data_IF_061452585505
#
_entry.id   IF_061452585505
#
_cell.length_a   1.000
_cell.length_b   1.000
_cell.length_c   1.000
_cell.angle_alpha   90.00
_cell.angle_beta   90.00
_cell.angle_gamma   90.00
#
_symmetry.space_group_name_H-M   'P 1'
#
loop_
_entity.id
_entity.type
_entity.pdbx_description
1 polymer ?
#
# COMPACT_ATOMS: atom_id res chain seq x y z
N UNK A 1 -40.69 53.87 3.76
CA UNK A 1 -40.41 52.45 2.95
C UNK A 1 -39.34 51.74 3.54
N UNK A 2 -39.21 50.70 4.04
CA UNK A 2 -39.60 49.47 3.16
C UNK A 2 -38.32 49.16 2.27
N UNK A 3 -37.54 48.33 2.20
CA UNK A 3 -37.47 46.99 2.63
C UNK A 3 -36.19 46.28 3.61
N UNK A 4 -36.27 45.63 3.94
CA UNK A 4 -35.48 44.25 4.59
C UNK A 4 -33.86 44.34 3.41
N UNK A 5 -33.18 44.00 4.15
CA UNK A 5 -32.35 42.69 3.86
C UNK A 5 -31.51 42.15 4.90
N UNK A 6 -32.28 41.21 5.51
CA UNK A 6 -31.60 40.28 6.67
C UNK A 6 -31.19 39.16 5.92
N UNK A 7 -29.75 38.97 5.55
CA UNK A 7 -28.81 38.07 5.31
C UNK A 7 -27.27 38.24 5.21
N UNK A 8 -26.76 37.80 6.20
CA UNK A 8 -25.30 37.71 6.22
C UNK A 8 -24.95 37.01 7.60
N UNK A 9 -25.75 36.35 8.31
CA UNK A 9 -25.00 35.25 9.32
C UNK A 9 -24.56 33.85 8.84
N UNK A 10 -25.45 33.10 8.07
CA UNK A 10 -25.33 31.52 7.22
C UNK A 10 -24.33 31.80 6.56
N UNK A 11 -23.95 32.82 5.76
CA UNK A 11 -22.38 32.74 4.54
C UNK A 11 -21.48 32.87 5.26
N UNK A 12 -21.05 33.47 6.28
CA UNK A 12 -19.78 33.65 7.48
C UNK A 12 -19.96 31.84 7.90
N UNK A 13 -20.65 30.93 7.83
CA UNK A 13 -20.81 29.78 8.47
C UNK A 13 -21.06 28.78 7.70
N UNK A 14 -21.22 29.04 6.57
CA UNK A 14 -20.77 28.28 5.14
C UNK A 14 -19.33 28.41 4.46
N UNK A 15 -19.10 29.40 5.11
CA UNK A 15 -17.65 29.59 4.38
C UNK A 15 -16.49 29.01 5.51
N UNK A 16 -16.75 29.25 6.79
CA UNK A 16 -16.39 28.23 7.85
C UNK A 16 -16.58 26.97 7.87
N UNK A 17 -17.67 26.70 7.49
CA UNK A 17 -17.52 24.87 7.08
C UNK A 17 -16.70 24.51 5.83
N UNK A 18 -16.89 25.20 4.54
CA UNK A 18 -16.32 25.31 3.72
C UNK A 18 -14.41 25.19 3.92
N UNK A 19 -14.07 26.13 4.86
CA UNK A 19 -12.36 26.09 5.39
C UNK A 19 -12.09 24.62 5.68
N UNK A 20 -13.20 24.31 7.24
CA UNK A 20 -12.61 23.15 7.57
C UNK A 20 -12.77 21.82 7.03
N UNK A 21 -13.16 21.89 5.79
CA UNK A 21 -13.87 20.47 5.06
C UNK A 21 -12.52 20.50 3.84
N UNK A 22 -12.10 21.73 3.79
CA UNK A 22 -10.34 21.88 3.01
C UNK A 22 -9.44 21.32 4.03
N UNK A 23 -9.72 21.19 5.10
CA UNK A 23 -8.64 20.90 6.04
C UNK A 23 -8.21 18.61 5.94
N UNK A 24 -9.38 18.67 5.96
CA UNK A 24 -9.69 16.76 6.31
C UNK A 24 -8.71 16.25 5.02
N UNK A 25 -7.61 15.02 5.95
CA UNK A 25 -6.81 14.69 5.41
C UNK A 25 -7.29 13.73 4.15
N UNK A 26 -8.64 13.44 4.11
CA UNK A 26 -9.27 12.83 3.51
C UNK A 26 -9.58 13.62 1.73
N UNK A 27 -9.83 14.82 2.42
CA UNK A 27 -9.66 16.26 1.12
C UNK A 27 -8.61 16.23 0.35
N UNK A 28 -7.46 16.23 1.29
CA UNK A 28 -6.20 16.68 0.52
C UNK A 28 -5.27 15.62 0.10
N UNK A 29 -6.05 14.36 0.26
CA UNK A 29 -5.76 12.86 -0.69
C UNK A 29 -6.33 12.87 -1.50
N UNK A 30 -7.31 13.17 -1.62
CA UNK A 30 -8.55 13.32 -3.07
C UNK A 30 -7.97 14.25 -4.02
N UNK A 31 -7.18 15.97 -3.76
CA UNK A 31 -6.95 17.06 -4.57
C UNK A 31 -5.75 16.59 -4.61
N UNK A 32 -4.99 15.75 -3.69
CA UNK A 32 -3.34 15.12 -4.39
C UNK A 32 -3.85 14.23 -5.60
N UNK A 33 -4.55 12.84 -5.60
CA UNK A 33 -4.91 11.94 -6.02
C UNK A 33 -5.40 13.20 -7.76
N UNK A 34 -6.58 14.51 -7.86
CA UNK A 34 -6.63 15.11 -8.44
C UNK A 34 -5.29 15.44 -9.64
N UNK A 35 -4.63 16.32 -8.75
CA UNK A 35 -3.14 16.81 -9.39
C UNK A 35 -2.60 15.76 -9.54
N UNK A 36 -2.15 14.31 -9.74
CA UNK A 36 -1.72 13.74 -10.23
C UNK A 36 -2.06 13.35 -11.53
N UNK A 37 -3.50 12.97 -11.88
CA UNK A 37 -4.49 12.49 -13.01
C UNK A 37 -4.24 13.95 -14.22
N UNK A 38 -4.56 14.95 -13.21
CA UNK A 38 -4.22 16.08 -13.84
C UNK A 38 -2.99 16.50 -15.03
N UNK A 39 -2.16 16.03 -14.33
CA UNK A 39 -0.91 15.99 -14.73
C UNK A 39 -0.36 14.92 -15.99
N UNK A 40 -1.07 14.30 -16.82
CA UNK A 40 -1.02 12.76 -17.41
C UNK A 40 -2.01 12.92 -18.50
N UNK A 41 -2.45 14.07 -18.88
CA UNK A 41 -3.45 14.44 -20.00
C UNK A 41 -3.05 15.05 -21.75
N UNK A 42 -1.77 14.36 -22.16
CA UNK A 42 -1.95 14.83 -24.14
C UNK A 42 -1.30 13.78 -24.91
N UNK A 43 -2.64 12.76 -25.36
CA UNK A 43 -2.38 11.91 -26.34
C UNK A 43 -3.76 11.77 -27.03
N UNK A 44 -3.65 12.07 -28.21
CA UNK A 44 -4.50 12.23 -29.01
C UNK A 44 -5.14 10.61 -29.23
N UNK A 45 -6.73 10.80 -29.67
CA UNK A 45 -7.04 9.27 -29.81
C UNK A 45 -6.79 8.62 -31.41
N UNK A 46 -5.97 8.05 -31.59
CA UNK A 46 -6.11 7.03 -32.49
C UNK A 46 -6.76 5.22 -32.91
N UNK A 47 -7.68 5.21 -33.44
CA UNK A 47 -7.89 3.68 -33.81
C UNK A 47 -7.60 2.50 -33.63
N UNK A 48 -8.57 1.93 -32.65
CA UNK A 48 -8.79 0.34 -32.24
C UNK A 48 -8.21 -0.59 -33.49
N UNK A 49 -6.98 -1.12 -33.01
CA UNK A 49 -6.42 -2.64 -33.67
C UNK A 49 -6.40 -3.68 -33.03
N UNK A 50 -6.82 -4.64 -33.07
CA UNK A 50 -6.30 -5.71 -31.75
C UNK A 50 -5.30 -6.29 -32.09
N UNK A 51 -4.15 -5.27 -31.95
CA UNK A 51 -2.69 -5.89 -31.73
C UNK A 51 -2.56 -6.53 -30.44
N UNK A 52 -1.89 -7.71 -30.32
CA UNK A 52 -1.26 -8.64 -29.74
C UNK A 52 -0.91 -7.54 -27.57
N UNK A 53 -1.88 -7.71 -27.03
CA UNK A 53 -1.08 -7.05 -25.76
C UNK A 53 -0.11 -7.31 -25.51
N UNK A 54 0.85 -6.53 -25.59
CA UNK A 54 2.57 -6.42 -25.22
C UNK A 54 2.44 -5.64 -24.14
N UNK A 55 3.65 -6.07 -23.39
CA UNK A 55 3.45 -5.47 -22.03
C UNK A 55 4.64 -3.72 -22.61
N UNK A 56 3.89 -2.86 -22.04
CA UNK A 56 4.52 -2.10 -22.42
C UNK A 56 6.16 -1.74 -21.25
N UNK A 57 7.21 -1.23 -22.07
CA UNK A 57 8.51 -1.27 -21.17
C UNK A 57 8.77 -0.19 -20.63
N UNK A 58 9.00 0.53 -19.35
CA UNK A 58 8.88 1.75 -18.60
C UNK A 58 10.43 1.70 -18.08
N UNK A 59 10.59 3.22 -18.60
CA UNK A 59 11.90 4.06 -18.40
C UNK A 59 11.97 4.21 -17.16
N UNK A 60 12.43 3.56 -15.97
CA UNK A 60 12.75 3.31 -14.81
C UNK A 60 12.99 5.08 -13.61
N UNK A 61 14.53 5.78 -14.63
CA UNK A 61 14.51 6.63 -13.58
C UNK A 61 14.02 8.15 -14.14
N UNK A 62 13.54 8.06 -15.19
CA UNK A 62 12.25 9.51 -15.42
C UNK A 62 11.29 9.10 -14.63
N UNK A 63 10.74 8.29 -14.33
CA UNK A 63 9.40 7.79 -13.50
C UNK A 63 9.97 8.14 -11.83
N UNK A 64 10.99 7.74 -11.80
CA UNK A 64 10.90 8.16 -10.06
C UNK A 64 11.48 9.30 -9.59
N UNK A 65 12.22 9.83 -10.82
CA UNK A 65 12.43 11.91 -10.76
C UNK A 65 10.96 12.45 -10.65
N UNK A 66 9.94 11.80 -11.51
CA UNK A 66 8.74 12.53 -11.42
C UNK A 66 7.88 12.91 -10.25
N UNK A 67 8.01 10.84 -9.57
CA UNK A 67 7.21 10.80 -8.27
C UNK A 67 7.97 11.38 -7.18
N UNK A 68 9.05 11.54 -6.80
CA UNK A 68 10.19 12.06 -5.86
C UNK A 68 9.55 13.41 -5.69
N UNK A 69 9.21 13.49 -3.88
CA UNK A 69 8.09 14.51 -3.92
C UNK A 69 9.46 15.54 -3.29
N UNK A 70 9.44 16.72 -4.36
CA UNK A 70 10.43 17.98 -3.36
C UNK A 70 10.50 18.49 -2.49
N UNK A 71 11.64 18.20 -2.01
CA UNK A 71 12.40 19.25 -0.53
C UNK A 71 11.81 20.43 -0.64
N UNK A 72 10.29 20.94 0.21
CA UNK A 72 10.41 22.21 0.18
C UNK A 72 10.26 22.97 2.16
N UNK A 73 11.27 23.59 1.79
CA UNK A 73 11.96 24.11 3.19
C UNK A 73 10.77 24.38 4.14
N UNK A 74 9.60 24.51 3.94
CA UNK A 74 7.98 24.94 4.70
C UNK A 74 7.57 24.17 4.65
N UNK A 75 7.77 22.96 4.58
CA UNK A 75 6.91 21.98 5.24
C UNK A 75 7.54 21.11 6.46
N UNK A 76 6.29 20.16 7.02
CA UNK A 76 6.83 19.80 8.32
C UNK A 76 6.84 18.84 8.54
N UNK A 77 7.20 18.14 9.41
CA UNK A 77 7.22 16.40 9.60
C UNK A 77 5.92 15.98 10.03
N UNK A 78 5.89 14.94 9.26
CA UNK A 78 4.36 14.20 8.78
C UNK A 78 3.59 14.90 7.63
N UNK A 79 3.92 15.82 7.06
CA UNK A 79 3.31 16.25 5.77
C UNK A 79 4.05 15.59 4.24
N UNK A 80 5.08 14.90 4.58
CA UNK A 80 5.98 14.16 3.40
C UNK A 80 5.71 12.73 3.33
N UNK A 81 4.97 12.12 3.79
CA UNK A 81 4.16 10.68 4.52
C UNK A 81 4.45 10.25 5.73
N UNK A 82 3.18 9.79 6.36
CA UNK A 82 3.15 9.03 7.76
C UNK A 82 2.57 7.70 6.76
N UNK A 83 3.69 6.22 7.47
CA UNK A 83 3.34 5.16 6.51
C UNK A 83 3.21 4.73 7.82
N UNK A 84 2.16 3.33 7.47
CA UNK A 84 1.72 2.45 8.49
C UNK A 84 2.06 1.14 8.23
N UNK A 85 2.95 -0.29 9.12
CA UNK A 85 3.02 -1.58 8.71
C UNK A 85 2.41 -2.01 9.95
N UNK A 86 1.10 -3.06 9.18
CA UNK A 86 0.82 -3.94 10.09
C UNK A 86 1.37 -5.46 10.25
N UNK A 87 2.02 -6.14 11.14
CA UNK A 87 2.29 -7.46 11.18
C UNK A 87 3.45 -7.66 12.33
N UNK A 88 4.05 -8.27 11.96
CA UNK A 88 4.40 -8.89 13.05
C UNK A 88 4.44 -9.51 14.18
N UNK A 89 4.77 -10.69 14.41
CA UNK A 89 4.13 -11.47 15.03
C UNK A 89 5.35 -12.32 16.27
N UNK A 90 5.12 -12.91 17.29
CA UNK A 90 6.54 -13.46 17.69
C UNK A 90 7.79 -14.02 17.36
N UNK A 91 7.17 -14.79 15.56
CA UNK A 91 8.36 -15.48 15.01
C UNK A 91 8.90 -14.53 14.39
N UNK A 92 8.24 -13.90 13.68
CA UNK A 92 8.76 -12.58 12.13
C UNK A 92 8.84 -11.34 12.73
N UNK A 93 10.04 -10.64 13.51
CA UNK A 93 10.26 -9.55 14.32
C UNK A 93 10.54 -8.80 12.66
N UNK A 94 11.47 -9.14 11.91
CA UNK A 94 12.57 -8.61 11.21
C UNK A 94 12.00 -7.98 9.60
N UNK A 95 10.75 -8.61 9.14
CA UNK A 95 9.74 -8.15 8.18
C UNK A 95 8.82 -7.17 7.88
N UNK A 96 8.65 -6.62 9.46
CA UNK A 96 8.29 -5.40 9.56
C UNK A 96 8.60 -4.18 9.73
N UNK A 97 10.01 -4.76 10.22
CA UNK A 97 11.22 -3.69 10.62
C UNK A 97 11.58 -3.12 9.00
N UNK A 98 11.87 -3.91 8.38
CA UNK A 98 12.83 -4.54 6.74
C UNK A 98 11.59 -3.31 5.79
N UNK A 99 10.48 -3.37 6.21
CA UNK A 99 9.53 -2.87 5.35
C UNK A 99 9.09 -1.17 5.92
N UNK A 100 9.28 -0.87 7.19
CA UNK A 100 9.30 -0.06 7.89
C UNK A 100 10.05 1.20 7.55
N UNK A 101 11.63 0.42 8.04
CA UNK A 101 12.77 1.01 7.27
C UNK A 101 12.78 1.58 6.25
N UNK A 102 12.73 0.73 5.38
CA UNK A 102 12.57 0.68 4.04
C UNK A 102 11.76 2.61 3.63
N UNK A 103 10.79 2.37 3.61
CA UNK A 103 9.85 3.05 3.84
C UNK A 103 10.22 4.45 4.13
N UNK A 104 10.72 4.87 5.23
CA UNK A 104 11.95 6.17 5.87
C UNK A 104 13.60 6.05 5.00
N UNK A 105 13.94 5.64 4.74
CA UNK A 105 15.18 5.50 3.60
C UNK A 105 14.45 6.05 2.10
N UNK A 106 13.04 5.80 2.18
CA UNK A 106 12.71 6.87 0.38
C UNK A 106 12.18 7.83 0.65
N UNK A 107 11.89 8.37 2.02
CA UNK A 107 11.90 9.63 2.08
C UNK A 107 10.57 9.99 2.80
N UNK A 108 10.11 8.90 3.39
CA UNK A 108 9.00 8.62 4.42
C UNK A 108 9.37 9.61 5.77
N UNK A 109 7.74 10.78 6.02
CA UNK A 109 8.81 11.47 7.62
C UNK A 109 8.54 10.49 8.84
N UNK A 110 7.50 9.79 8.61
CA UNK A 110 7.32 8.88 9.31
C UNK A 110 6.66 7.47 9.73
N UNK A 111 7.00 6.73 10.36
CA UNK A 111 7.17 4.99 10.06
C UNK A 111 6.35 4.40 11.37
N UNK A 112 5.64 4.03 11.14
CA UNK A 112 4.59 3.17 12.31
C UNK A 112 4.67 1.65 11.81
N UNK A 113 4.47 0.51 13.55
CA UNK A 113 4.41 -0.30 13.02
C UNK A 113 3.98 -0.86 14.25
N UNK A 114 2.84 -0.99 13.79
CA UNK A 114 2.14 -2.20 14.29
C UNK A 114 1.83 -3.79 14.51
N UNK A 115 2.30 -4.34 15.65
CA UNK A 115 2.69 -5.82 15.96
C UNK A 115 2.33 -6.24 17.12
N UNK A 116 2.45 -6.98 17.41
CA UNK A 116 2.25 -7.93 18.42
C UNK A 116 3.28 -7.50 19.78
N UNK A 117 2.76 -7.53 21.04
CA UNK A 117 2.72 -7.15 22.51
C UNK A 117 4.77 -7.82 22.19
N UNK A 118 4.56 -9.17 21.82
CA UNK A 118 6.00 -9.73 21.72
C UNK A 118 6.98 -9.51 21.03
N UNK A 119 6.67 -8.89 19.51
CA UNK A 119 7.40 -8.82 18.75
C UNK A 119 8.10 -6.99 18.65
N UNK A 120 7.57 -6.34 19.71
CA UNK A 120 7.67 -4.63 19.29
C UNK A 120 8.82 -4.09 20.42
N UNK A 121 9.34 -5.31 21.70
CA UNK A 121 10.68 -5.01 22.13
C UNK A 121 12.08 -5.26 21.09
N UNK A 122 11.61 -6.20 20.34
CA UNK A 122 12.76 -6.89 19.03
C UNK A 122 12.88 -5.72 18.07
N UNK A 123 12.00 -5.51 17.99
CA UNK A 123 11.31 -4.08 16.93
C UNK A 123 11.90 -2.92 17.08
N UNK A 124 12.02 -2.48 18.41
CA UNK A 124 11.92 -1.11 18.64
C UNK A 124 13.82 -1.35 19.07
N UNK A 125 14.67 -2.60 19.13
CA UNK A 125 16.02 -2.59 19.20
C UNK A 125 16.72 -2.27 17.94
N UNK A 126 16.12 -2.92 16.81
CA UNK A 126 16.71 -2.57 15.65
C UNK A 126 16.88 -1.10 15.16
N UNK A 127 15.92 -0.05 15.79
CA UNK A 127 15.95 1.19 15.00
C UNK A 127 15.41 1.88 16.17
N UNK A 128 15.82 3.23 16.63
CA UNK A 128 14.93 4.21 17.64
C UNK A 128 14.12 5.21 16.49
N UNK A 129 14.40 5.54 15.52
CA UNK A 129 13.58 6.43 14.05
C UNK A 129 12.55 5.72 14.08
N UNK A 130 11.86 4.31 14.60
CA UNK A 130 10.58 3.58 14.29
C UNK A 130 9.51 4.04 15.22
N UNK A 131 8.48 4.35 14.95
CA UNK A 131 7.37 4.42 15.98
C UNK A 131 6.42 3.15 16.39
N UNK A 132 6.86 2.42 17.07
CA UNK A 132 6.24 0.78 17.61
C UNK A 132 5.21 0.60 18.39
N UNK A 133 3.95 0.67 18.39
CA UNK A 133 2.37 0.22 18.45
C UNK A 133 2.30 -1.41 18.98
N UNK A 134 2.58 -1.69 20.18
CA UNK A 134 2.06 -3.62 20.47
C UNK A 134 0.97 -3.12 21.11
N UNK A 135 0.07 -3.21 19.67
CA UNK A 135 -1.36 -3.76 20.00
C UNK A 135 -1.49 -4.51 19.23
N UNK A 136 -1.17 -5.26 18.77
CA UNK A 136 -1.86 -6.89 18.28
C UNK A 136 -1.85 -7.69 19.16
N UNK A 137 -2.53 -8.76 19.10
CA UNK A 137 -2.62 -10.04 20.15
C UNK A 137 -2.47 -11.19 18.92
N UNK A 138 -1.64 -12.04 19.78
CA UNK A 138 -2.38 -13.78 18.74
C UNK A 138 -3.46 -14.59 20.04
N UNK A 139 -3.92 -15.57 19.52
CA UNK A 139 -5.08 -16.31 19.50
C UNK A 139 -4.30 -17.23 21.38
N UNK A 140 -3.72 -17.27 21.49
CA UNK A 140 -2.83 -18.34 22.96
C UNK A 140 -2.86 -17.09 24.14
N UNK A 141 -2.82 -15.39 23.78
CA UNK A 141 -2.77 -14.45 24.25
C UNK A 141 -4.45 -13.97 25.52
N UNK A 142 -5.26 -14.53 24.30
CA UNK A 142 -6.74 -13.98 24.42
C UNK A 142 -7.86 -15.21 24.89
N UNK A 143 -8.48 -15.24 25.77
CA UNK A 143 -9.64 -15.77 25.58
C UNK A 143 -10.15 -15.81 24.73
N UNK A 144 -11.58 -16.63 24.21
CA UNK A 144 -12.45 -17.19 23.66
C UNK A 144 -13.60 -15.43 23.58
N UNK A 145 -13.95 -15.40 24.94
CA UNK A 145 -15.00 -14.40 25.18
C UNK A 145 -14.19 -13.01 25.39
N UNK A 146 -12.88 -12.80 25.17
CA UNK A 146 -12.17 -11.38 24.81
C UNK A 146 -12.23 -10.92 23.86
N UNK A 147 -11.75 -11.81 22.70
CA UNK A 147 -11.67 -11.37 21.23
C UNK A 147 -12.49 -10.82 20.83
N UNK A 148 -13.47 -10.54 20.66
CA UNK A 148 -14.35 -9.56 20.15
C UNK A 148 -14.10 -7.79 21.08
N UNK A 149 -13.82 -7.83 22.59
CA UNK A 149 -13.35 -6.51 22.81
C UNK A 149 -12.45 -6.23 22.79
N UNK A 150 -11.10 -6.89 22.52
CA UNK A 150 -9.80 -6.92 22.12
C UNK A 150 -9.69 -6.13 20.87
N UNK A 151 -10.59 -6.91 19.67
CA UNK A 151 -10.16 -6.38 18.05
C UNK A 151 -10.87 -5.21 18.35
N UNK A 152 -11.75 -4.66 18.71
CA UNK A 152 -12.66 -3.59 18.97
C UNK A 152 -11.26 -2.53 19.59
N UNK A 153 -10.90 -3.17 20.62
CA UNK A 153 -9.89 -2.09 21.28
C UNK A 153 -8.45 -1.88 20.46
N UNK A 154 -7.47 -2.38 19.63
CA UNK A 154 -6.91 -2.28 18.46
C UNK A 154 -7.59 -1.73 17.62
N UNK A 155 -8.98 -1.66 17.03
CA UNK A 155 -9.44 -0.81 15.79
C UNK A 155 -9.27 0.51 16.72
N UNK A 156 -9.95 0.76 17.95
CA UNK A 156 -9.64 2.28 18.68
C UNK A 156 -8.05 2.92 18.65
N UNK A 157 -7.31 1.73 18.81
CA UNK A 157 -6.03 2.46 18.97
C UNK A 157 -5.55 2.89 17.81
N UNK A 158 -5.57 2.03 16.85
CA UNK A 158 -5.08 2.19 15.26
C UNK A 158 -5.67 3.46 14.56
N UNK A 159 -7.00 3.67 14.83
CA UNK A 159 -7.93 4.55 14.52
C UNK A 159 -7.82 6.03 14.82
N UNK A 160 -7.04 6.39 15.75
CA UNK A 160 -6.03 7.80 16.17
C UNK A 160 -5.20 8.17 15.15
N UNK A 161 -4.52 7.05 14.57
CA UNK A 161 -3.67 7.38 13.66
C UNK A 161 -3.88 7.37 12.41
N UNK A 162 -5.11 6.69 12.22
CA UNK A 162 -5.96 6.30 10.70
C UNK A 162 -6.04 7.39 9.56
N UNK A 163 -6.38 8.83 10.19
CA UNK A 163 -6.69 10.42 9.46
C UNK A 163 -5.17 10.50 9.16
N UNK A 164 -3.95 10.14 9.74
CA UNK A 164 -2.63 10.52 9.49
C UNK A 164 -2.26 9.96 8.46
N UNK A 165 -2.31 8.40 8.33
CA UNK A 165 -1.82 7.47 7.33
C UNK A 165 -2.00 7.77 5.75
N UNK A 166 -1.11 8.21 4.98
CA UNK A 166 -0.46 8.22 3.92
C UNK A 166 -0.68 6.98 3.25
N UNK A 167 0.16 5.88 3.58
CA UNK A 167 -0.90 4.41 3.16
C UNK A 167 -0.23 3.19 4.45
N UNK A 168 -0.74 2.23 3.96
CA UNK A 168 -0.97 1.44 5.07
C UNK A 168 -0.27 0.22 3.83
N UNK A 169 0.70 -0.64 4.78
CA UNK A 169 1.36 -1.71 4.77
C UNK A 169 1.04 -3.11 5.53
N UNK A 170 0.27 -4.32 4.81
CA UNK A 170 -0.09 -5.07 5.36
C UNK A 170 0.39 -6.71 4.74
N UNK A 171 1.02 -7.42 6.15
CA UNK A 171 1.25 -8.66 6.47
C UNK A 171 2.57 -9.01 6.15
N UNK A 172 3.57 -7.86 6.11
CA UNK A 172 5.33 -8.42 6.68
C UNK A 172 5.57 -9.16 8.08
N UNK A 173 5.77 -10.11 8.08
CA UNK A 173 5.67 -11.15 8.86
C UNK A 173 4.50 -10.89 10.03
N UNK A 174 3.26 -10.94 9.66
CA UNK A 174 1.83 -11.13 10.07
C UNK A 174 1.60 -12.52 10.73
N UNK A 175 2.41 -13.40 9.94
CA UNK A 175 2.10 -15.02 10.46
C UNK A 175 0.61 -15.40 10.08
N UNK A 176 0.36 -16.89 10.42
CA UNK A 176 -1.39 -17.57 10.38
C UNK A 176 -1.90 -17.42 11.67
N UNK A 177 -1.84 -17.10 12.46
CA UNK A 177 -2.48 -16.83 13.68
C UNK A 177 -4.17 -16.51 13.28
N UNK A 178 -4.86 -17.41 13.77
CA UNK A 178 -6.48 -17.05 12.54
C UNK A 178 -6.95 -15.70 13.57
N UNK A 179 -6.87 -15.54 15.21
CA UNK A 179 -7.55 -14.58 15.79
C UNK A 179 -6.52 -13.09 15.22
N UNK A 180 -5.55 -13.07 14.89
CA UNK A 180 -4.71 -11.99 14.57
C UNK A 180 -4.96 -11.96 13.30
N UNK A 181 -5.02 -12.94 12.04
CA UNK A 181 -5.71 -12.59 11.18
C UNK A 181 -7.29 -11.64 10.58
N UNK A 182 -7.91 -12.16 11.57
CA UNK A 182 -9.48 -11.76 11.84
C UNK A 182 -9.44 -10.42 11.89
N UNK A 183 -8.42 -9.77 13.44
CA UNK A 183 -8.51 -8.28 13.20
C UNK A 183 -7.73 -7.08 12.27
N UNK A 184 -6.50 -7.72 11.82
CA UNK A 184 -6.20 -7.33 10.59
C UNK A 184 -7.28 -7.14 9.70
N UNK A 185 -8.05 -8.25 9.34
CA UNK A 185 -9.34 -7.63 8.03
C UNK A 185 -10.17 -6.89 8.61
N UNK A 186 -9.96 -6.86 10.07
CA UNK A 186 -11.39 -5.45 10.31
C UNK A 186 -10.55 -4.15 10.13
N UNK A 187 -9.15 -4.47 10.38
CA UNK A 187 -8.33 -2.97 9.93
C UNK A 187 -8.24 -2.73 8.54
N UNK A 188 -8.03 -3.70 7.35
CA UNK A 188 -7.79 -3.28 6.35
C UNK A 188 -9.40 -2.58 5.62
N UNK A 189 -10.58 -3.29 6.01
CA UNK A 189 -11.93 -2.45 6.10
C UNK A 189 -12.39 -1.48 6.19
N UNK A 190 -11.98 -1.16 8.13
CA UNK A 190 -11.71 0.43 8.61
C UNK A 190 -10.83 0.99 7.16
N UNK A 191 -9.54 0.71 6.97
CA UNK A 191 -8.74 1.79 6.01
C UNK A 191 -9.05 1.75 5.07
N UNK A 192 -9.99 0.73 4.51
CA UNK A 192 -11.08 1.02 2.87
C UNK A 192 -11.87 1.97 3.37
N UNK A 193 -12.63 1.40 4.15
CA UNK A 193 -13.63 3.06 4.38
C UNK A 193 -13.14 4.24 4.67
N UNK A 194 -11.75 4.54 4.97
CA UNK A 194 -11.11 5.74 5.04
C UNK A 194 -10.37 6.25 4.40
N UNK A 195 -10.34 5.32 2.84
CA UNK A 195 -9.90 6.01 1.93
C UNK A 195 -8.28 5.80 1.43
N UNK A 196 -7.58 4.86 2.68
CA UNK A 196 -6.49 4.57 2.55
C UNK A 196 -5.71 3.55 1.34
N UNK A 197 -4.79 4.07 0.82
CA UNK A 197 -4.01 3.80 0.50
C UNK A 197 -3.85 2.56 0.67
N UNK A 198 -3.54 0.73 0.28
CA UNK A 198 -3.26 -0.29 1.16
C UNK A 198 -2.05 -1.11 0.25
N UNK A 199 -0.81 -1.33 0.91
CA UNK A 199 -0.07 -2.48 -0.27
C UNK A 199 -0.04 -3.58 0.72
N UNK A 200 -0.36 -5.24 0.13
CA UNK A 200 -0.62 -6.10 0.72
C UNK A 200 0.40 -6.88 0.59
N UNK A 201 1.22 -7.29 1.60
CA UNK A 201 2.39 -8.42 0.84
C UNK A 201 2.21 -9.36 1.89
N UNK A 202 3.41 -10.70 1.46
CA UNK A 202 3.62 -11.63 2.35
C UNK A 202 2.18 -12.35 2.67
N UNK A 203 1.91 -12.51 4.38
CA UNK A 203 0.39 -13.10 4.99
C UNK A 203 -0.21 -12.21 4.84
N UNK A 204 0.06 -10.68 4.64
CA UNK A 204 -1.20 -9.97 4.14
C UNK A 204 -1.80 -10.83 2.76
N UNK A 205 -1.17 -11.42 2.07
CA UNK A 205 -1.69 -12.03 0.65
C UNK A 205 -2.20 -13.00 1.18
N UNK A 206 -1.70 -14.01 2.10
CA UNK A 206 -2.86 -15.06 2.10
C UNK A 206 -3.95 -14.66 2.79
N UNK A 207 -3.87 -13.51 3.87
CA UNK A 207 -4.95 -13.37 4.38
C UNK A 207 -6.13 -12.95 3.09
N UNK A 208 -5.69 -12.26 2.40
CA UNK A 208 -6.56 -11.50 1.13
C UNK A 208 -7.00 -12.72 0.02
N UNK A 209 -5.97 -13.61 -0.10
CA UNK A 209 -6.47 -15.12 -1.04
C UNK A 209 -7.63 -15.97 -0.08
N UNK A 210 -7.57 -15.48 0.98
CA UNK A 210 -8.62 -15.93 1.55
C UNK A 210 -10.40 -15.36 1.46
N UNK A 211 -10.45 -14.34 1.56
CA UNK A 211 -11.06 -13.30 1.85
C UNK A 211 -11.03 -12.19 1.00
N UNK A 212 -10.96 -12.83 -0.40
CA UNK A 212 -11.08 -11.65 -1.61
C UNK A 212 -11.65 -10.07 -1.65
N UNK A 213 -12.69 -10.71 -0.16
CA UNK A 213 -13.76 -9.05 -0.59
C UNK A 213 -13.20 -7.70 0.24
N UNK A 214 -11.99 -8.16 1.25
CA UNK A 214 -10.91 -7.27 1.66
C UNK A 214 -10.05 -5.95 1.13
N UNK A 215 -10.07 -6.25 -0.73
CA UNK A 215 -9.57 -5.44 -1.42
C UNK A 215 -10.46 -5.22 -3.13
N UNK A 216 -11.53 -6.38 -2.75
CA UNK A 216 -12.39 -6.45 -4.56
C UNK A 216 -12.92 -5.07 -4.51
N UNK A 217 -12.69 -4.60 -5.91
CA UNK A 217 -13.25 -3.16 -6.30
C UNK A 217 -12.41 -1.88 -5.44
N UNK A 218 -11.48 -1.96 -4.60
CA UNK A 218 -10.81 -1.02 -3.97
C UNK A 218 -9.54 -0.57 -5.01
N UNK A 219 -9.66 0.50 -5.85
CA UNK A 219 -8.59 0.60 -6.72
C UNK A 219 -7.33 1.42 -5.96
N UNK A 220 -7.48 1.32 -4.58
CA UNK A 220 -5.81 2.02 -4.03
C UNK A 220 -5.55 0.55 -3.27
N UNK A 221 -5.85 -0.38 -3.48
CA UNK A 221 -4.87 -1.80 -2.84
C UNK A 221 -4.21 -2.12 -3.90
N UNK A 222 -2.81 -2.49 -3.77
CA UNK A 222 -1.46 -2.75 -4.44
C UNK A 222 -1.23 -4.25 -3.73
N UNK A 223 -1.47 -5.41 -4.60
CA UNK A 223 -0.67 -6.64 -4.50
C UNK A 223 0.17 -6.89 -4.64
N UNK A 224 1.43 -7.79 -4.20
CA UNK A 224 2.65 -7.67 -4.33
C UNK A 224 2.96 -9.17 -4.42
N UNK A 225 2.22 -10.28 -4.65
CA UNK A 225 2.57 -11.83 -4.64
C UNK A 225 4.01 -11.78 -5.78
N UNK A 226 4.57 -12.66 -4.84
CA UNK A 226 5.95 -13.61 -5.59
C UNK A 226 5.12 -15.02 -5.96
N UNK A 227 6.22 -15.45 -6.73
CA UNK A 227 5.73 -16.88 -7.84
C UNK A 227 4.94 -17.70 -7.10
N UNK A 228 5.20 -18.29 -6.09
CA UNK A 228 3.83 -19.03 -5.43
C UNK A 228 2.35 -18.27 -4.96
N UNK A 229 2.93 -17.19 -4.19
CA UNK A 229 1.44 -15.89 -3.99
C UNK A 229 0.49 -16.33 -4.99
N UNK A 230 1.35 -16.14 -5.89
CA UNK A 230 0.64 -15.50 -7.29
C UNK A 230 0.04 -16.95 -7.86
N UNK A 231 0.36 -17.89 -7.82
CA UNK A 231 0.14 -18.80 -8.18
C UNK A 231 -1.50 -19.57 -7.23
N UNK A 232 -1.42 -18.91 -6.12
CA UNK A 232 -2.38 -19.04 -5.48
C UNK A 232 -3.51 -18.41 -5.82
N UNK A 233 -3.64 -17.15 -6.09
CA UNK A 233 -4.68 -15.94 -5.95
C UNK A 233 -4.77 -16.55 -7.56
N UNK A 234 -4.29 -16.44 -8.78
CA UNK A 234 -4.77 -17.06 -10.06
C UNK A 234 -5.17 -18.79 -9.75
N UNK A 235 -5.13 -19.33 -8.95
CA UNK A 235 -6.20 -20.73 -8.53
C UNK A 235 -7.37 -20.10 -8.18
N UNK A 236 -7.35 -19.35 -6.94
CA UNK A 236 -8.55 -19.15 -6.41
C UNK A 236 -9.14 -18.22 -7.31
N UNK A 237 -8.80 -16.68 -8.26
CA UNK A 237 -9.62 -16.07 -8.53
C UNK A 237 -10.27 -16.43 -10.15
N UNK A 238 -9.14 -17.08 -10.90
CA UNK A 238 -9.60 -17.65 -12.29
C UNK A 238 -9.90 -19.36 -12.45
N UNK A 239 -9.20 -19.95 -11.38
CA UNK A 239 -9.84 -21.14 -11.33
C UNK A 239 -9.11 -22.34 -12.43
N UNK A 240 -7.64 -21.53 -12.73
CA UNK A 240 -6.59 -21.79 -13.74
C UNK A 240 -4.92 -21.93 -13.24
N UNK A 241 -4.19 -22.39 -13.71
CA UNK A 241 -3.14 -22.59 -13.36
C UNK A 241 -2.53 -21.43 -14.29
N UNK A 242 -1.12 -21.02 -13.55
CA UNK A 242 -0.30 -20.52 -14.34
C UNK A 242 0.07 -20.22 -15.33
N UNK A 243 0.00 -19.33 -16.80
CA UNK A 243 0.58 -19.48 -17.35
C UNK A 243 1.82 -18.77 -17.82
N UNK A 244 2.88 -18.81 -18.25
CA UNK A 244 4.20 -18.01 -18.23
C UNK A 244 4.09 -17.44 -19.34
N UNK A 245 3.36 -17.95 -20.64
CA UNK A 245 3.42 -17.35 -21.94
C UNK A 245 2.69 -16.81 -22.67
N UNK A 246 1.64 -16.41 -21.83
CA UNK A 246 0.31 -15.26 -21.78
C UNK A 246 0.47 -14.60 -20.54
N UNK A 247 1.73 -14.19 -19.53
CA UNK A 247 1.94 -14.02 -18.16
C UNK A 247 1.16 -12.52 -18.21
N UNK A 248 1.29 -11.54 -19.43
CA UNK A 248 0.61 -9.95 -19.56
C UNK A 248 -1.01 -10.73 -19.38
N UNK A 249 -1.54 -11.42 -20.25
CA UNK A 249 -2.79 -11.37 -20.53
C UNK A 249 -3.89 -12.01 -18.92
N UNK A 250 -2.89 -12.59 -18.36
CA UNK A 250 -3.35 -13.56 -17.11
C UNK A 250 -3.78 -12.42 -16.12
N UNK A 251 -2.18 -11.81 -15.91
CA UNK A 251 -2.00 -10.45 -15.06
C UNK A 251 -3.19 -9.79 -15.08
N UNK A 252 -3.65 -9.18 -16.27
CA UNK A 252 -4.40 -8.39 -16.76
C UNK A 252 -6.01 -8.93 -15.91
N UNK A 253 -6.81 -10.16 -16.69
CA UNK A 253 -7.57 -10.59 -16.49
C UNK A 253 -7.73 -10.51 -15.01
N UNK A 254 -6.80 -11.36 -14.46
CA UNK A 254 -6.85 -11.58 -12.82
C UNK A 254 -6.96 -10.30 -12.09
N UNK A 255 -6.50 -9.06 -12.37
CA UNK A 255 -7.01 -7.61 -11.71
C UNK A 255 -7.90 -7.01 -12.23
N UNK A 256 -8.53 -7.28 -13.64
CA UNK A 256 -9.71 -6.58 -13.69
C UNK A 256 -10.92 -7.98 -13.15
N UNK A 257 -10.72 -8.89 -12.34
CA UNK A 257 -11.97 -9.99 -12.06
C UNK A 257 -11.41 -9.29 -10.53
N UNK A 258 -10.40 -9.42 -9.76
CA UNK A 258 -10.09 -8.36 -8.20
C UNK A 258 -11.37 -7.45 -8.28
N UNK A 259 -11.27 -6.79 -9.36
CA UNK A 259 -12.32 -5.65 -9.66
C UNK A 259 -11.10 -4.20 -9.72
N UNK A 260 -9.79 -4.21 -10.26
CA UNK A 260 -9.21 -3.27 -10.53
C UNK A 260 -8.39 -2.99 -9.54
N UNK A 261 -7.71 -3.71 -8.85
CA UNK A 261 -6.94 -3.60 -7.95
C UNK A 261 -4.91 -3.69 -8.67
N UNK A 262 -4.35 -2.76 -8.50
CA UNK A 262 -2.87 -2.97 -9.04
C UNK A 262 -2.38 -3.99 -8.20
N UNK A 263 -1.68 -5.16 -8.73
CA UNK A 263 -0.76 -6.29 -9.11
C UNK A 263 0.22 -6.26 -9.43
N UNK A 264 1.18 -6.41 -8.51
CA UNK A 264 2.88 -6.43 -9.02
C UNK A 264 3.13 -7.93 -8.68
N UNK A 265 3.07 -8.38 -9.87
CA UNK A 265 3.52 -9.85 -10.34
C UNK A 265 5.58 -9.96 -10.11
N UNK A 266 6.21 -10.15 -8.98
CA UNK A 266 7.47 -10.47 -8.99
C UNK A 266 8.12 -11.89 -9.44
N UNK A 267 8.65 -11.80 -10.54
CA UNK A 267 9.47 -12.49 -11.19
C UNK A 267 10.89 -12.29 -11.77
N UNK A 268 11.32 -13.24 -12.85
CA UNK A 268 12.06 -12.64 -13.35
C UNK A 268 12.47 -11.38 -14.04
N UNK A 269 11.68 -11.13 -14.66
CA UNK A 269 10.64 -9.88 -15.12
C UNK A 269 9.52 -9.58 -14.13
N UNK A 270 9.19 -7.97 -13.46
CA UNK A 270 8.40 -7.50 -13.00
C UNK A 270 7.55 -7.32 -13.68
N UNK A 271 6.42 -7.99 -13.39
CA UNK A 271 5.00 -7.13 -13.99
C UNK A 271 3.81 -6.79 -13.41
N UNK A 272 3.43 -5.04 -13.95
CA UNK A 272 2.45 -4.70 -12.85
C UNK A 272 0.93 -4.66 -13.93
N UNK A 273 0.24 -5.03 -13.09
CA UNK A 273 -0.98 -4.37 -14.11
C UNK A 273 -2.44 -3.54 -13.26
N UNK A 274 -3.34 -2.65 -13.47
CA UNK A 274 -3.90 -1.95 -12.94
C UNK A 274 -5.75 -3.06 -12.97
N UNK A 275 -5.73 -3.94 -14.26
CA UNK A 275 -6.81 -4.37 -15.30
C UNK A 275 -6.76 -3.64 -16.18
N UNK A 276 -6.50 -2.35 -16.68
CA UNK A 276 -6.59 -1.76 -17.87
C UNK A 276 -5.42 -1.66 -18.68
N UNK A 277 -3.84 -2.12 -17.97
CA UNK A 277 -2.78 -2.11 -18.83
C UNK A 277 -1.96 -2.59 -17.95
N UNK A 278 -0.82 -3.32 -18.83
CA UNK A 278 -0.02 -4.19 -18.51
C UNK A 278 1.59 -3.65 -18.77
N UNK A 279 2.40 -3.29 -18.00
CA UNK A 279 3.72 -2.57 -17.82
C UNK A 279 4.47 -3.50 -17.42
N UNK A 280 5.95 -3.70 -17.57
CA UNK A 280 6.74 -4.55 -17.26
C UNK A 280 8.50 -3.67 -17.18
N UNK A 281 8.80 -4.38 -16.67
CA UNK A 281 10.37 -3.67 -16.60
C UNK A 281 11.32 -4.58 -16.31
N UNK A 282 12.52 -5.03 -17.20
CA UNK A 282 13.54 -6.08 -17.43
C UNK A 282 14.44 -5.53 -17.22
N UNK A 283 14.86 -4.25 -15.85
CA UNK A 283 16.01 -4.09 -15.25
C UNK A 283 16.50 -5.03 -14.49
N UNK A 284 17.77 -5.68 -14.61
CA UNK A 284 18.49 -6.66 -14.10
C UNK A 284 18.85 -6.36 -12.56
N UNK A 285 19.06 -6.79 -11.69
CA UNK A 285 19.09 -6.67 -10.33
C UNK A 285 19.93 -7.59 -9.91
N UNK A 286 20.25 -7.45 -8.17
CA UNK A 286 20.73 -8.29 -7.90
C UNK A 286 20.61 -9.99 -7.72
N UNK A 287 21.59 -10.89 -8.25
CA UNK A 287 21.07 -12.50 -8.06
C UNK A 287 20.18 -13.10 -6.65
N UNK A 288 20.88 -12.17 -5.69
CA UNK A 288 20.68 -12.97 -4.46
C UNK A 288 19.55 -13.22 -3.56
N UNK A 289 19.28 -13.68 -3.13
CA UNK A 289 18.12 -14.39 -2.55
C UNK A 289 17.63 -14.21 -1.16
N UNK A 290 18.11 -13.19 -0.62
CA UNK A 290 17.98 -12.96 0.95
C UNK A 290 16.51 -12.73 1.28
N UNK A 291 16.05 -13.34 2.61
CA UNK A 291 15.04 -13.18 3.52
C UNK A 291 15.23 -11.39 3.74
N UNK A 292 13.83 -10.92 3.59
CA UNK A 292 13.64 -9.85 3.79
C UNK A 292 13.75 -8.71 2.25
N UNK A 293 13.82 -9.28 1.32
CA UNK A 293 13.87 -8.41 0.39
C UNK A 293 12.30 -8.09 -0.06
N UNK A 294 11.61 -8.91 -0.23
CA UNK A 294 10.09 -8.23 -0.86
C UNK A 294 9.53 -7.81 0.66
N UNK A 295 10.10 -7.45 1.79
CA UNK A 295 9.72 -6.53 2.67
C UNK A 295 10.60 -4.82 2.60
N UNK A 296 11.40 -5.12 2.46
CA UNK A 296 12.18 -3.84 1.53
C UNK A 296 11.08 -3.27 0.20
N UNK A 297 10.93 -4.21 -0.73
CA UNK A 297 9.92 -3.75 -1.40
C UNK A 297 8.58 -2.91 -1.34
N UNK A 298 7.89 -3.95 -0.05
CA UNK A 298 6.36 -3.82 0.10
C UNK A 298 6.76 -2.73 0.78
N UNK A 299 7.79 -1.84 1.84
CA UNK A 299 8.24 -0.53 2.07
C UNK A 299 8.33 0.61 1.37
N UNK A 300 8.73 0.09 0.30
CA UNK A 300 9.42 1.20 -0.76
C UNK A 300 8.49 1.70 -1.44
N UNK A 301 7.18 0.05 -1.70
CA UNK A 301 5.70 0.52 -2.66
C UNK A 301 4.79 1.40 -1.86
N UNK A 302 4.93 1.82 -1.02
CA UNK A 302 4.39 2.67 -0.46
C UNK A 302 4.68 4.39 -0.90
N UNK A 303 5.67 4.76 -1.23
CA UNK A 303 5.72 5.87 -2.20
C UNK A 303 4.84 5.77 -3.28
N UNK A 304 4.66 4.70 -4.53
CA UNK A 304 3.98 4.54 -5.61
C UNK A 304 2.26 4.82 -4.58
N UNK A 305 2.06 4.11 -3.89
CA UNK A 305 0.87 4.25 -3.37
C UNK A 305 0.10 5.25 -3.11
N UNK A 306 0.77 5.88 -2.33
CA UNK A 306 0.79 7.63 -2.17
C UNK A 306 0.55 8.09 -3.36
N UNK A 307 1.00 8.21 -4.75
CA UNK A 307 0.83 8.74 -6.02
C UNK A 307 -0.02 8.42 -6.93
N UNK A 308 -0.88 6.96 -6.74
CA UNK A 308 -1.15 5.85 -7.63
C UNK A 308 -0.55 5.96 -9.22
N UNK A 309 0.61 6.07 -9.13
CA UNK A 309 1.28 6.32 -10.52
C UNK A 309 1.85 4.49 -10.83
N UNK A 310 1.19 4.18 -11.89
CA UNK A 310 1.50 2.36 -11.93
C UNK A 310 2.94 1.97 -12.30
N UNK A 311 3.46 3.20 -13.28
CA UNK A 311 4.91 3.05 -14.13
C UNK A 311 5.97 3.26 -12.69
N UNK A 312 5.50 3.46 -11.18
CA UNK A 312 6.47 3.96 -9.98
C UNK A 312 6.89 2.70 -9.16
N UNK A 313 5.29 1.49 -9.14
CA UNK A 313 5.35 0.74 -8.63
C UNK A 313 6.26 -0.83 -9.29
N UNK A 314 6.54 -0.30 -10.42
CA UNK A 314 7.96 -1.16 -11.10
C UNK A 314 8.63 -0.85 -10.81
N UNK A 315 9.12 0.55 -10.67
CA UNK A 315 10.85 1.04 -10.94
C UNK A 315 11.06 0.87 -9.79
N UNK A 316 10.55 0.83 -8.36
CA UNK A 316 10.70 0.56 -7.09
C UNK A 316 10.83 -1.01 -6.94
N UNK A 317 9.80 -1.70 -7.67
CA UNK A 317 10.40 -3.16 -7.65
C UNK A 317 11.57 -3.75 -7.81
N UNK A 318 12.69 -3.25 -9.19
CA UNK A 318 13.38 -2.93 -9.48
C UNK A 318 14.79 -2.46 -8.57
N UNK A 319 14.51 -1.13 -8.05
CA UNK A 319 15.51 -1.07 -7.68
C UNK A 319 15.73 -1.47 -6.02
N UNK A 320 14.55 -2.35 -5.73
CA UNK A 320 14.81 -3.66 -4.31
C UNK A 320 15.74 -4.26 -4.51
N UNK A 321 16.53 -4.79 -5.70
CA UNK A 321 17.15 -6.20 -6.13
C UNK A 321 18.28 -4.76 -6.11
N UNK A 322 18.42 -3.84 -6.70
CA UNK A 322 19.43 -2.96 -7.06
C UNK A 322 20.24 -2.85 -5.15
N UNK A 323 19.27 -2.28 -4.75
CA UNK A 323 19.79 -1.21 -3.35
C UNK A 323 20.42 -2.77 -2.53
N UNK A 324 19.88 -4.05 -2.85
CA UNK A 324 20.91 -4.89 -2.09
C UNK A 324 22.82 -4.75 -2.35
N UNK A 325 22.85 -4.47 -3.62
CA UNK A 325 24.33 -4.36 -3.65
C UNK A 325 25.08 -2.93 -3.28
N UNK A 326 24.47 -1.93 -2.72
CA UNK A 326 24.86 -0.58 -2.62
C UNK A 326 24.52 -0.50 -0.86
N UNK A 327 23.91 -1.37 -0.31
CA UNK A 327 23.91 -1.66 1.04
C UNK A 327 24.97 -2.51 1.61
N UNK A 328 25.67 -3.01 1.32
CA UNK A 328 26.88 -4.62 1.12
C UNK A 328 28.01 -3.54 0.82
N UNK A 329 28.49 -2.19 0.38
CA UNK A 329 29.86 -1.67 0.40
C UNK A 329 29.84 -0.62 1.21
#
# INVERSE_FOLDING_TARGET
>A
MLMKDGMNSRLLLDCAKSCILASSPVFRRQQFLIRCVEGSIDHPPHSRDMQALRSIEVDSESVIRAITPALDPTRHKGQAGNIAVIGGCREYTGAPYFAAISALKIGADLSHVFCTKNAAPVIKSYSPELIVHPVLEESYSVGEENKRSITSKVLAEVDKWMERFNCLVVGPGLGRDPFLLDCVSELVRHARQSNIPIVIDGDGLFLVTNNLDLVRGYPLAVLTPNVNEYKRLVQKVLSSEVNDVDAPKQLLSLAKKIGGVTILRKGNSDLVSDGDTVKSVSIYGSPRRCGGQGDILSGRQVLCACFKILECYICLGVSSRILISSLNE
#
